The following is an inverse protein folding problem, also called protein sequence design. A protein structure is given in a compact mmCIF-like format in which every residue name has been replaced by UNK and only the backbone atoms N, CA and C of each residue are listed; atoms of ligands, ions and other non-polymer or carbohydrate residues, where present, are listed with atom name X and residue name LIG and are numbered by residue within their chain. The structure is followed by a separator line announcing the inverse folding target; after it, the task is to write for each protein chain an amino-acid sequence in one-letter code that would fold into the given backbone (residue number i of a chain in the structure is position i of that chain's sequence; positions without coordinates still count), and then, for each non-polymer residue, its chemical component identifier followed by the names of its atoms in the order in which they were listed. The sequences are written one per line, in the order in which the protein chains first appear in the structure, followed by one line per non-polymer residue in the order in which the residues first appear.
data_IF_308812817250
#
_entry.id   IF_308812817250
#
_cell.length_a   1.000
_cell.length_b   1.000
_cell.length_c   1.000
_cell.angle_alpha   90.00
_cell.angle_beta   90.00
_cell.angle_gamma   90.00
#
_symmetry.space_group_name_H-M   'P 1'
#
loop_
_entity.id
_entity.type
_entity.pdbx_description
1 polymer ?
#
# COMPACT_ATOMS: atom_id res chain seq x y z
N UNK A 1 -6.24 -11.76 -18.11
CA UNK A 1 -7.06 -10.74 -17.05
C UNK A 1 -6.49 -10.92 -15.62
N UNK A 2 -6.78 -9.67 -14.87
CA UNK A 2 -6.18 -10.31 -13.40
C UNK A 2 -6.14 -9.20 -12.24
N UNK A 3 -5.71 -9.07 -11.03
CA UNK A 3 -6.33 -8.02 -10.41
C UNK A 3 -4.96 -7.17 -10.09
N UNK A 4 -5.16 -5.84 -9.74
CA UNK A 4 -4.16 -4.84 -9.68
C UNK A 4 -4.66 -3.96 -8.38
N UNK A 5 -3.91 -4.23 -6.94
CA UNK A 5 -4.22 -3.24 -5.80
C UNK A 5 -4.39 -1.77 -5.85
N UNK A 6 -5.32 -1.24 -6.02
CA UNK A 6 -4.99 0.58 -5.81
C UNK A 6 -4.40 0.98 -5.19
N UNK A 7 -3.26 2.27 -5.71
CA UNK A 7 -2.63 2.98 -4.44
C UNK A 7 -1.43 1.59 -3.72
N UNK A 8 -0.91 0.68 -4.54
CA UNK A 8 0.20 -0.07 -3.98
C UNK A 8 1.24 0.48 -2.82
N UNK A 9 1.60 1.44 -2.90
CA UNK A 9 2.08 2.69 -2.19
C UNK A 9 1.48 3.55 -2.22
N UNK A 10 1.81 4.00 -0.61
CA UNK A 10 1.48 5.26 -0.20
C UNK A 10 1.09 6.42 -1.18
N UNK A 11 0.02 7.30 -1.48
CA UNK A 11 -0.09 8.08 -3.02
C UNK A 11 -1.15 9.14 -1.93
N UNK A 12 -0.97 10.32 -2.67
CA UNK A 12 -1.92 11.28 -2.30
C UNK A 12 -3.57 10.95 -2.83
N UNK A 13 -4.78 10.73 -2.32
CA UNK A 13 -5.70 10.32 -2.66
C UNK A 13 -6.72 12.01 -3.96
N UNK A 14 -7.25 11.38 -4.76
CA UNK A 14 -7.60 11.77 -6.03
C UNK A 14 -8.79 12.70 -5.11
N UNK A 15 -9.48 12.45 -4.30
CA UNK A 15 -10.92 12.74 -3.94
C UNK A 15 -10.18 14.00 -3.23
N UNK A 16 -9.69 14.12 -2.18
CA UNK A 16 -9.45 14.96 -1.14
C UNK A 16 -7.85 15.82 -1.04
N UNK A 17 -7.21 15.21 -2.15
CA UNK A 17 -5.33 15.17 -1.89
C UNK A 17 -5.05 15.30 -0.95
N UNK A 18 -5.20 13.93 -0.15
CA UNK A 18 -4.46 13.69 1.17
C UNK A 18 -3.90 12.68 0.95
N UNK A 19 -2.73 12.68 2.15
CA UNK A 19 -1.79 11.91 2.39
C UNK A 19 -2.17 10.67 3.42
N UNK A 20 -3.21 11.31 4.12
CA UNK A 20 -3.62 10.48 5.85
C UNK A 20 -4.44 9.46 5.32
N UNK A 21 -5.08 9.61 3.99
CA UNK A 21 -6.13 8.11 3.27
C UNK A 21 -5.04 7.34 3.09
N UNK A 22 -4.57 6.07 3.45
CA UNK A 22 -3.15 5.68 2.85
C UNK A 22 -4.00 3.87 2.28
N UNK A 23 -3.50 3.87 1.43
CA UNK A 23 -4.12 2.32 0.99
C UNK A 23 -3.07 1.27 0.99
N UNK A 24 -2.00 2.09 0.51
CA UNK A 24 -0.20 1.28 -0.04
C UNK A 24 -0.09 0.01 0.72
N UNK A 25 0.62 -0.59 0.65
CA UNK A 25 1.25 -2.06 1.36
C UNK A 25 2.72 -1.77 1.50
N UNK A 26 3.00 -0.48 1.01
CA UNK A 26 4.12 0.26 1.42
C UNK A 26 3.84 1.40 1.77
N UNK A 27 4.19 1.89 3.28
CA UNK A 27 4.29 2.90 3.61
C UNK A 27 5.15 4.00 3.03
N UNK A 28 4.59 5.00 2.83
CA UNK A 28 5.63 7.02 2.57
C UNK A 28 5.84 7.12 3.67
N UNK A 29 6.60 7.98 4.39
CA UNK A 29 6.46 8.76 5.39
C UNK A 29 6.90 10.39 4.90
N UNK A 30 5.05 10.71 4.32
CA UNK A 30 5.19 12.33 4.15
C UNK A 30 3.90 12.72 4.65
N UNK A 31 3.62 13.36 5.57
CA UNK A 31 2.10 14.02 5.86
C UNK A 31 1.67 14.99 5.03
N UNK A 32 -0.08 15.89 4.75
CA UNK A 32 -0.32 16.41 4.17
C UNK A 32 -0.17 18.15 4.56
N UNK A 33 0.52 18.41 5.47
CA UNK A 33 1.34 19.50 5.55
C UNK A 33 3.12 19.43 5.03
N UNK A 34 3.13 18.37 4.17
CA UNK A 34 4.32 18.18 3.52
C UNK A 34 5.49 18.37 4.03
N UNK A 35 5.39 17.74 5.31
CA UNK A 35 6.69 17.04 6.14
C UNK A 35 6.72 15.45 6.38
N UNK A 36 8.26 15.21 6.50
CA UNK A 36 8.34 13.46 6.08
C UNK A 36 9.58 13.71 5.18
N UNK A 37 9.95 12.34 5.46
CA UNK A 37 11.49 11.96 4.82
C UNK A 37 11.93 11.59 3.40
N UNK A 38 10.19 11.16 2.91
CA UNK A 38 10.53 10.30 1.83
C UNK A 38 10.41 8.97 1.91
N UNK A 39 11.06 8.23 3.17
CA UNK A 39 11.28 7.14 3.06
C UNK A 39 10.01 5.93 3.00
N UNK A 40 10.24 4.61 2.51
CA UNK A 40 9.57 3.62 2.19
C UNK A 40 9.85 2.49 3.69
N UNK A 41 8.41 2.17 3.83
CA UNK A 41 8.60 1.17 4.82
C UNK A 41 7.54 -0.01 4.66
N UNK A 42 7.66 -1.58 4.65
CA UNK A 42 7.10 -2.80 3.98
C UNK A 42 5.99 -2.10 5.24
N UNK A 43 4.74 -1.91 4.93
CA UNK A 43 3.75 -2.65 6.27
C UNK A 43 3.44 -4.00 6.45
N UNK A 44 2.87 -4.42 7.73
CA UNK A 44 2.17 -6.08 7.77
C UNK A 44 1.84 -6.46 6.47
N UNK A 45 0.79 -6.18 5.72
CA UNK A 45 0.40 -6.64 4.99
C UNK A 45 1.30 -6.78 3.09
N UNK A 46 2.49 -6.07 3.29
CA UNK A 46 3.17 -6.13 2.33
C UNK A 46 3.56 -7.78 2.21
N UNK A 47 3.76 -8.72 3.33
CA UNK A 47 4.18 -9.74 3.15
C UNK A 47 2.98 -10.48 3.19
N UNK A 48 2.18 -10.39 3.38
CA UNK A 48 0.89 -11.25 3.52
C UNK A 48 0.65 -11.01 1.72
N UNK A 49 0.44 -9.78 1.10
CA UNK A 49 0.35 -9.66 -0.24
C UNK A 49 0.88 -10.22 -1.21
N UNK A 50 2.42 -10.47 -0.96
CA UNK A 50 3.53 -11.29 -1.37
C UNK A 50 3.33 -12.66 -1.29
N UNK A 51 2.88 -12.93 -0.46
CA UNK A 51 2.23 -14.73 -0.67
C UNK A 51 1.06 -15.03 -1.08
N UNK A 52 0.21 -13.85 -1.13
CA UNK A 52 -1.28 -14.17 -1.96
C UNK A 52 -0.75 -14.20 -3.30
N UNK A 53 -0.03 -13.32 -3.67
CA UNK A 53 0.63 -13.53 -5.33
C UNK A 53 1.40 -15.02 -5.39
N UNK A 54 2.38 -15.26 -4.34
CA UNK A 54 3.08 -16.14 -4.31
C UNK A 54 2.23 -17.50 -4.52
N UNK A 55 1.19 -17.78 -4.08
CA UNK A 55 0.52 -18.76 -4.11
C UNK A 55 -0.58 -18.89 -4.79
N UNK A 56 -0.87 -18.08 -5.60
CA UNK A 56 -2.05 -18.11 -6.51
C UNK A 56 -2.99 -17.75 -6.14
N UNK A 57 -3.31 -17.04 -4.86
CA UNK A 57 -4.79 -16.90 -4.33
C UNK A 57 -5.00 -18.01 -3.11
N UNK A 58 -4.01 -19.30 -3.19
CA UNK A 58 -3.92 -20.40 -2.49
C UNK A 58 -4.52 -20.03 -1.01
N UNK A 59 -3.23 -19.17 -0.49
CA UNK A 59 -3.50 -18.21 0.92
C UNK A 59 -4.61 -17.78 1.39
N UNK A 60 -5.32 -17.84 0.74
CA UNK A 60 -6.86 -16.89 1.06
C UNK A 60 -7.46 -17.96 1.56
N UNK A 61 -7.34 -19.04 2.04
CA UNK A 61 -8.32 -20.46 1.87
C UNK A 61 -8.15 -21.23 3.20
N UNK A 62 -6.65 -20.77 4.11
CA UNK A 62 -6.04 -21.60 4.72
C UNK A 62 -6.41 -21.34 6.35
#
# INVERSE_FOLDING_TARGET
MGYTSWGCIDLVSASTAELKKRYGYIYVDRNDDGTGTLNRYKKKFFYWYKDVIATNGESLHK
#
